data_IF_068512746728
#
_entry.id   IF_068512746728
#
_cell.length_a   1.000
_cell.length_b   1.000
_cell.length_c   1.000
_cell.angle_alpha   90.00
_cell.angle_beta   90.00
_cell.angle_gamma   90.00
#
_symmetry.space_group_name_H-M   'P 1'
#
loop_
_entity.id
_entity.type
_entity.pdbx_description
1 polymer ?
#
# COMPACT_ATOMS: atom_id res chain seq x y z
N UNK A 1 12.20 -18.75 2.36
CA UNK A 1 10.97 -19.49 2.27
C UNK A 1 9.97 -19.61 1.79
N UNK A 2 9.65 -17.89 0.71
CA UNK A 2 8.91 -18.16 -0.44
C UNK A 2 9.46 -19.38 -1.32
N UNK A 3 10.19 -18.79 -1.89
CA UNK A 3 11.30 -19.63 -3.22
C UNK A 3 11.98 -20.92 -2.54
N UNK A 4 11.80 -21.48 -1.56
CA UNK A 4 12.53 -22.29 -1.06
C UNK A 4 11.35 -23.76 -0.56
N UNK A 5 10.45 -23.45 -0.61
CA UNK A 5 9.13 -24.22 -0.46
C UNK A 5 8.98 -25.09 -1.65
N UNK A 6 9.97 -25.50 -2.22
CA UNK A 6 9.40 -26.91 -2.75
C UNK A 6 8.32 -26.96 -4.56
N UNK A 7 9.97 -26.05 -5.39
CA UNK A 7 9.26 -26.22 -6.76
C UNK A 7 8.89 -27.83 -7.38
N UNK A 8 9.46 -28.87 -6.94
CA UNK A 8 8.91 -29.98 -7.24
C UNK A 8 7.85 -30.90 -6.22
N UNK A 9 7.14 -30.16 -4.85
CA UNK A 9 6.18 -30.33 -4.82
C UNK A 9 4.88 -29.52 -5.44
N UNK A 10 5.20 -28.38 -5.86
CA UNK A 10 4.50 -27.57 -6.95
C UNK A 10 4.80 -27.83 -8.45
N UNK A 11 5.06 -28.53 -8.92
CA UNK A 11 5.37 -29.53 -10.31
C UNK A 11 4.60 -30.55 -10.07
N UNK A 12 4.29 -31.37 -8.74
CA UNK A 12 3.75 -32.40 -8.73
C UNK A 12 1.94 -32.17 -8.45
N UNK A 13 1.37 -31.28 -7.85
CA UNK A 13 -0.22 -30.17 -7.93
C UNK A 13 -0.40 -31.04 -8.93
N UNK A 14 -1.34 -31.64 -9.10
CA UNK A 14 -2.71 -32.29 -10.60
C UNK A 14 -2.27 -31.23 -11.79
N UNK A 15 -1.81 -32.42 -12.65
CA UNK A 15 -2.50 -32.33 -14.08
C UNK A 15 -2.50 -30.70 -14.64
N UNK A 16 -1.64 -30.06 -14.78
CA UNK A 16 -2.11 -28.23 -15.53
C UNK A 16 -2.95 -27.68 -14.90
N UNK A 17 -3.07 -27.57 -13.53
CA UNK A 17 -3.98 -26.47 -13.03
C UNK A 17 -3.15 -24.78 -12.42
N UNK A 18 -3.58 -24.03 -13.50
CA UNK A 18 -2.49 -23.08 -13.16
C UNK A 18 -2.80 -22.17 -11.88
N UNK A 19 -3.85 -22.46 -11.43
CA UNK A 19 -4.06 -21.82 -9.85
C UNK A 19 -3.02 -22.22 -8.48
N UNK A 20 -2.13 -22.49 -8.87
CA UNK A 20 -0.80 -23.20 -7.90
C UNK A 20 -0.06 -21.71 -7.97
N UNK A 21 0.50 -21.33 -9.60
CA UNK A 21 1.45 -20.68 -9.81
C UNK A 21 0.64 -19.13 -9.53
N UNK A 22 -0.40 -19.02 -9.58
CA UNK A 22 -1.31 -17.56 -9.49
C UNK A 22 -1.14 -17.14 -7.89
N UNK A 23 -1.28 -18.17 -7.13
CA UNK A 23 -0.84 -18.09 -5.70
C UNK A 23 0.22 -17.57 -5.63
N UNK A 24 1.33 -18.04 -6.09
CA UNK A 24 2.85 -18.14 -5.74
C UNK A 24 3.59 -16.72 -6.13
N UNK A 25 2.41 -16.30 -7.25
CA UNK A 25 2.95 -14.86 -8.21
C UNK A 25 2.22 -13.82 -7.00
N UNK A 26 1.19 -14.12 -6.42
CA UNK A 26 0.62 -13.38 -5.32
C UNK A 26 1.44 -13.01 -4.43
N UNK A 27 1.78 -13.95 -3.51
CA UNK A 27 2.77 -14.07 -2.52
C UNK A 27 4.01 -13.55 -2.70
N UNK A 28 4.75 -13.56 -3.95
CA UNK A 28 5.58 -12.80 -4.56
C UNK A 28 5.87 -10.97 -4.15
N UNK A 29 4.14 -10.76 -5.09
CA UNK A 29 3.80 -9.72 -5.09
C UNK A 29 3.77 -9.04 -3.50
N UNK A 30 3.29 -9.91 -2.29
CA UNK A 30 3.20 -9.26 -1.51
C UNK A 30 4.39 -8.94 -0.63
N UNK A 31 5.54 -10.10 -0.80
CA UNK A 31 7.17 -9.68 -0.86
C UNK A 31 7.56 -8.22 -1.22
N UNK A 32 7.39 -8.09 -2.61
CA UNK A 32 7.78 -6.91 -2.85
C UNK A 32 7.42 -5.87 -2.73
N UNK A 33 6.32 -6.17 -2.00
CA UNK A 33 5.76 -4.51 -1.98
C UNK A 33 5.53 -4.03 -0.28
N UNK A 34 5.66 -5.38 0.86
CA UNK A 34 6.01 -4.96 1.90
C UNK A 34 6.20 -5.68 2.79
N UNK A 35 6.96 -6.44 4.09
CA UNK A 35 6.65 -7.92 4.69
C UNK A 35 5.72 -7.84 5.36
N UNK A 36 4.98 -7.15 5.72
CA UNK A 36 3.74 -6.87 6.75
C UNK A 36 2.73 -7.82 5.81
N UNK A 37 2.64 -7.36 4.77
CA UNK A 37 1.92 -8.68 3.29
C UNK A 37 2.19 -9.88 4.26
N UNK A 38 3.20 -10.39 4.09
CA UNK A 38 2.71 -12.06 4.15
C UNK A 38 2.94 -12.41 5.99
N UNK A 39 3.51 -11.59 6.56
CA UNK A 39 3.45 -12.05 8.43
C UNK A 39 2.76 -11.09 9.03
N UNK A 40 2.11 -10.66 9.78
CA UNK A 40 1.58 -9.75 10.74
C UNK A 40 2.70 -9.15 11.07
N UNK A 41 2.42 -8.29 11.73
CA UNK A 41 3.82 -7.62 12.80
C UNK A 41 3.32 -8.24 14.34
N UNK A 42 4.10 -8.82 14.78
CA UNK A 42 4.21 -9.17 16.58
C UNK A 42 3.82 -8.16 16.85
N UNK A 43 2.81 -8.34 17.91
CA UNK A 43 2.15 -7.69 18.81
C UNK A 43 3.06 -7.06 19.83
N UNK A 44 4.23 -7.59 19.64
CA UNK A 44 5.07 -7.37 21.32
C UNK A 44 5.60 -6.33 21.49
N UNK A 45 6.08 -5.12 20.70
CA UNK A 45 7.02 -3.74 20.73
C UNK A 45 6.24 -2.59 20.80
N UNK A 46 4.98 -2.67 20.91
CA UNK A 46 4.23 -1.46 20.50
C UNK A 46 4.42 -0.71 22.29
N UNK A 47 5.26 -0.04 22.55
CA UNK A 47 5.10 1.14 23.46
C UNK A 47 5.75 2.68 23.19
N UNK A 48 6.25 2.48 21.63
CA UNK A 48 6.57 4.12 21.04
C UNK A 48 6.33 4.18 19.18
N UNK A 49 5.49 4.93 19.31
CA UNK A 49 5.07 5.30 17.93
C UNK A 49 6.06 5.62 17.43
N UNK A 50 7.17 5.92 17.54
CA UNK A 50 8.36 6.29 16.28
C UNK A 50 9.15 4.80 16.24
N UNK A 51 9.09 3.85 17.13
CA UNK A 51 9.67 2.55 17.03
C UNK A 51 8.94 2.13 16.11
N UNK A 52 7.49 1.99 16.02
CA UNK A 52 6.38 1.66 15.50
C UNK A 52 7.17 2.13 13.55
N UNK A 53 6.87 2.79 13.57
CA UNK A 53 7.16 4.21 12.29
C UNK A 53 8.73 3.51 11.78
N UNK A 54 9.58 3.40 12.79
CA UNK A 54 11.08 3.19 11.76
C UNK A 54 10.66 1.11 11.60
N UNK A 55 10.04 0.54 12.30
CA UNK A 55 9.94 -0.68 12.24
C UNK A 55 9.21 -0.98 10.76
N UNK A 56 8.22 -0.35 10.75
CA UNK A 56 7.10 -0.07 9.20
C UNK A 56 8.40 0.27 8.15
N UNK A 57 9.17 1.08 7.78
CA UNK A 57 10.06 1.78 7.14
C UNK A 57 10.39 0.81 6.65
N UNK A 58 11.49 -0.02 7.88
CA UNK A 58 12.68 -0.84 7.07
C UNK A 58 12.17 -2.19 6.66
N UNK A 59 10.86 -1.93 7.02
CA UNK A 59 10.53 -3.91 6.58
C UNK A 59 10.11 -3.88 5.28
N UNK A 60 10.20 -2.34 4.39
CA UNK A 60 9.92 -2.53 2.62
C UNK A 60 11.21 -1.18 2.15
N UNK A 61 11.92 -1.51 1.13
CA UNK A 61 12.56 -0.92 0.56
C UNK A 61 12.07 0.31 -0.13
N UNK A 62 10.66 -0.05 -0.69
CA UNK A 62 9.49 0.64 -1.26
C UNK A 62 9.54 1.72 -0.33
N UNK A 63 8.73 1.35 1.13
CA UNK A 63 8.29 2.56 1.90
C UNK A 63 9.81 3.34 2.44
N UNK A 64 11.02 2.81 2.42
CA UNK A 64 12.35 3.80 2.19
C UNK A 64 12.77 4.68 1.40
N UNK A 65 12.10 4.47 0.50
CA UNK A 65 12.32 5.23 -0.67
C UNK A 65 10.79 6.76 -0.94
N UNK A 66 9.82 5.96 -0.94
CA UNK A 66 9.04 6.84 -0.46
C UNK A 66 8.36 7.67 0.81
N UNK A 67 9.07 7.36 1.70
CA UNK A 67 9.46 8.68 3.03
C UNK A 67 10.12 9.34 2.71
N UNK A 68 11.30 9.28 2.23
CA UNK A 68 12.30 9.95 1.65
C UNK A 68 11.73 11.01 0.45
N UNK A 69 10.68 10.49 -0.58
CA UNK A 69 10.54 11.35 -1.30
C UNK A 69 9.31 12.48 -0.88
N UNK A 70 8.45 11.54 -0.13
CA UNK A 70 7.51 12.35 0.91
C UNK A 70 7.85 13.54 1.75
N UNK A 71 8.98 13.06 2.37
CA UNK A 71 9.27 14.39 2.85
C UNK A 71 9.80 15.49 1.75
N UNK A 72 10.54 15.55 0.62
CA UNK A 72 11.00 16.38 0.23
C UNK A 72 9.35 17.04 -1.14
N UNK A 73 8.91 16.29 -1.09
CA UNK A 73 7.27 16.84 -1.95
C UNK A 73 6.25 17.80 -0.74
N UNK A 74 6.53 17.31 0.34
CA UNK A 74 6.04 18.01 1.47
C UNK A 74 6.73 19.55 1.92
N UNK A 75 7.79 19.91 1.71
CA UNK A 75 8.47 20.85 1.57
C UNK A 75 8.52 21.74 0.80
N UNK A 76 8.08 21.07 -0.53
CA UNK A 76 7.96 21.76 -1.56
C UNK A 76 6.73 22.48 -1.68
N UNK A 77 5.43 21.82 -1.27
CA UNK A 77 4.41 21.88 -1.22
C UNK A 77 3.29 21.65 -2.38
N UNK A 78 3.99 19.92 -2.70
CA UNK A 78 3.21 19.16 -3.28
C UNK A 78 2.32 18.44 -2.91
N UNK A 79 1.44 17.74 -3.78
CA UNK A 79 0.19 16.89 -3.10
C UNK A 79 0.73 15.69 -3.98
N UNK A 80 0.31 14.69 -3.27
CA UNK A 80 0.75 13.46 -3.55
C UNK A 80 -0.07 12.79 -4.20
N UNK A 81 -0.45 11.70 -5.31
CA UNK A 81 -1.13 10.43 -5.31
C UNK A 81 -0.78 9.28 -5.39
N UNK A 82 -1.14 8.48 -4.50
CA UNK A 82 -0.52 7.08 -4.57
C UNK A 82 -1.42 5.99 -4.81
N UNK A 83 -0.99 4.95 -5.89
CA UNK A 83 -1.79 4.02 -6.23
C UNK A 83 -1.14 2.67 -5.92
N UNK A 84 -2.39 1.90 -5.39
CA UNK A 84 -2.31 0.70 -5.39
C UNK A 84 -3.06 -0.25 -5.48
N UNK A 85 -2.41 -1.74 -5.73
CA UNK A 85 -3.26 -2.97 -6.74
C UNK A 85 -3.78 -3.89 -5.46
N UNK A 86 -3.35 -3.54 -4.27
CA UNK A 86 -3.31 -4.38 -3.06
C UNK A 86 -4.38 -3.45 -2.18
N UNK A 87 -5.43 -3.49 -1.81
CA UNK A 87 -6.37 -3.04 -0.28
C UNK A 87 -5.26 -3.24 1.00
N UNK A 88 -4.86 -4.00 1.49
CA UNK A 88 -3.98 -4.34 2.13
C UNK A 88 -2.67 -2.86 2.45
N UNK A 89 -2.02 -2.33 1.22
CA UNK A 89 -0.96 -1.63 1.31
C UNK A 89 -1.20 -0.46 1.41
N UNK A 90 -2.62 -0.20 1.01
CA UNK A 90 -3.50 1.33 1.56
C UNK A 90 -3.50 1.38 2.93
N UNK A 91 -4.08 0.00 3.81
CA UNK A 91 -3.76 0.20 5.32
C UNK A 91 -2.67 0.41 5.64
N UNK A 92 -1.41 0.13 5.42
CA UNK A 92 -0.03 0.10 5.35
C UNK A 92 0.37 1.37 5.50
N UNK A 93 0.02 1.94 4.32
CA UNK A 93 0.23 3.66 3.96
C UNK A 93 -0.88 4.43 4.42
N UNK A 94 -1.71 4.09 5.37
CA UNK A 94 -2.56 4.82 5.89
C UNK A 94 -2.20 4.92 7.30
N UNK A 95 -1.98 4.26 7.79
CA UNK A 95 -0.72 4.00 9.01
C UNK A 95 0.72 4.70 9.04
N UNK A 96 1.06 4.51 8.30
CA UNK A 96 2.73 5.63 8.20
C UNK A 96 2.60 6.90 7.86
N UNK A 97 1.25 7.10 7.05
CA UNK A 97 0.55 8.68 6.77
C UNK A 97 0.13 9.48 8.11
N UNK A 98 -0.92 8.28 9.28
CA UNK A 98 -1.31 8.65 10.78
C UNK A 98 0.28 9.29 11.18
N UNK A 99 1.09 8.20 11.51
CA UNK A 99 2.04 8.68 12.65
C UNK A 99 2.99 9.73 12.24
N UNK A 100 3.19 10.01 10.77
CA UNK A 100 3.88 11.03 10.36
C UNK A 100 3.13 12.12 10.20
N UNK A 101 1.76 12.53 11.09
CA UNK A 101 0.84 13.39 10.82
C UNK A 101 0.73 14.40 9.62
N UNK A 102 0.59 13.47 8.35
CA UNK A 102 0.36 13.35 7.23
C UNK A 102 -1.44 13.84 7.04
N UNK A 103 -2.29 14.71 6.32
CA UNK A 103 -3.32 14.59 6.48
C UNK A 103 -3.62 13.49 5.12
N UNK A 104 -4.48 13.10 4.91
CA UNK A 104 -4.48 11.76 3.89
C UNK A 104 -6.42 11.90 3.79
N UNK A 105 -6.60 11.43 2.61
CA UNK A 105 -8.27 10.75 2.46
C UNK A 105 -7.54 9.28 1.21
N UNK A 106 -8.97 8.63 1.20
CA UNK A 106 -8.34 7.09 0.74
C UNK A 106 -9.48 6.71 0.12
N UNK A 107 -10.04 6.66 -1.11
CA UNK A 107 -10.46 6.18 -2.24
C UNK A 107 -10.25 4.90 -2.44
N UNK A 108 -11.33 4.18 -1.52
CA UNK A 108 -11.37 2.71 -2.16
C UNK A 108 -12.56 2.14 -3.34
N UNK A 109 -13.09 1.72 -4.07
CA UNK A 109 -13.61 1.30 -4.90
C UNK A 109 -15.09 0.49 -4.63
N UNK A 110 -15.12 0.71 -3.16
CA UNK A 110 -16.24 0.59 -2.72
C UNK A 110 -17.77 2.30 -2.92
N UNK A 111 -16.43 2.92 -3.00
CA UNK A 111 -16.90 4.13 -3.14
C UNK A 111 -17.68 4.63 -4.54
N UNK A 112 -19.02 4.93 -4.55
CA UNK A 112 -20.03 5.51 -5.08
C UNK A 112 -19.59 6.30 -6.21
N UNK A 113 -19.74 6.12 -7.53
CA UNK A 113 -18.85 6.80 -8.76
C UNK A 113 -19.16 8.55 -8.46
N UNK A 114 -20.45 9.12 -7.86
CA UNK A 114 -20.58 9.85 -7.55
C UNK A 114 -19.97 10.63 -6.69
N UNK A 115 -19.88 9.93 -5.08
CA UNK A 115 -18.74 10.47 -4.44
C UNK A 115 -17.09 10.54 -4.39
N UNK A 116 -17.05 9.28 -5.30
CA UNK A 116 -15.41 10.20 -5.90
C UNK A 116 -15.81 10.90 -6.52
N UNK A 117 -16.33 11.90 -7.31
CA UNK A 117 -16.52 12.45 -8.15
C UNK A 117 -15.89 13.77 -7.66
N UNK A 118 -16.75 13.77 -6.25
CA UNK A 118 -17.31 15.30 -5.88
C UNK A 118 -16.02 15.26 -5.32
N UNK A 119 -15.33 14.09 -4.40
CA UNK A 119 -13.86 13.61 -4.19
C UNK A 119 -12.81 14.89 -4.88
N UNK A 120 -12.77 14.17 -6.06
CA UNK A 120 -11.52 14.67 -6.82
C UNK A 120 -11.93 16.12 -7.29
N UNK A 121 -13.26 16.78 -7.63
CA UNK A 121 -13.23 17.78 -7.49
C UNK A 121 -13.21 18.70 -6.39
N UNK A 122 -13.24 18.39 -5.08
CA UNK A 122 -12.47 18.84 -3.89
C UNK A 122 -11.20 18.49 -4.04
N UNK A 123 -10.62 17.66 -4.49
CA UNK A 123 -8.98 17.55 -4.36
C UNK A 123 -8.50 18.79 -5.39
N UNK A 124 -9.05 18.70 -6.25
CA UNK A 124 -8.77 19.40 -7.57
C UNK A 124 -8.70 21.15 -7.49
N UNK A 125 -10.15 21.57 -6.59
CA UNK A 125 -10.25 23.37 -6.11
C UNK A 125 -9.13 23.99 -5.49
N UNK A 126 -9.02 25.09 -6.47
CA UNK A 126 -8.34 25.82 -6.24
C UNK A 126 -7.80 26.41 -4.29
N UNK A 127 -7.16 26.21 -3.49
CA UNK A 127 -7.04 26.07 -2.37
C UNK A 127 -7.56 25.83 -1.48
N UNK A 128 -7.51 24.18 -1.96
CA UNK A 128 -7.92 22.92 -1.23
C UNK A 128 -7.06 22.56 0.31
N UNK A 129 -6.83 23.44 1.28
CA UNK A 129 -5.65 22.77 2.09
C UNK A 129 -5.72 21.33 2.92
N UNK A 130 -7.01 20.65 2.63
CA UNK A 130 -7.54 19.83 3.27
C UNK A 130 -6.74 18.47 3.35
N UNK A 131 -5.99 17.98 2.62
CA UNK A 131 -5.28 16.90 2.12
C UNK A 131 -3.75 16.95 1.25
N UNK A 132 -2.80 16.36 2.05
CA UNK A 132 -1.42 15.84 1.72
C UNK A 132 -1.38 14.76 0.72
N UNK A 133 -2.07 13.78 0.93
CA UNK A 133 -1.78 12.86 0.36
C UNK A 133 -2.99 11.81 -0.04
N UNK A 134 -3.23 11.41 -0.82
CA UNK A 134 -4.39 10.77 -1.90
C UNK A 134 -4.37 8.94 -1.98
N UNK A 135 -4.71 8.08 -1.43
CA UNK A 135 -4.27 6.70 -1.51
C UNK A 135 -5.60 6.28 -2.42
N UNK A 136 -5.42 5.86 -3.45
CA UNK A 136 -6.53 5.11 -4.62
C UNK A 136 -6.14 3.58 -5.00
N UNK A 137 -7.09 2.94 -4.70
CA UNK A 137 -6.86 1.28 -5.16
C UNK A 137 -7.55 1.34 -6.53
N UNK A 138 -6.42 0.69 -7.11
CA UNK A 138 -6.45 0.19 -8.66
C UNK A 138 -6.96 -1.25 -9.10
N UNK A 139 -8.48 -0.64 -9.55
CA UNK A 139 -9.60 -1.84 -9.65
C UNK A 139 -9.04 -1.81 -11.04
N UNK A 140 -8.80 -3.67 -11.84
CA UNK A 140 -8.84 -3.40 -13.45
C UNK A 140 -9.76 -3.07 -14.23
N UNK A 141 -10.55 -2.30 -13.71
CA UNK A 141 -12.14 -1.38 -13.95
C UNK A 141 -11.62 0.16 -14.23
N UNK A 142 -10.67 0.56 -13.72
CA UNK A 142 -10.30 1.71 -13.75
C UNK A 142 -9.58 2.07 -14.85
N UNK A 143 -8.90 1.10 -15.61
CA UNK A 143 -8.16 1.75 -17.28
C UNK A 143 -8.62 1.61 -18.19
N UNK A 144 -10.34 1.72 -18.25
CA UNK A 144 -11.27 0.94 -19.75
C UNK A 144 -12.29 2.25 -19.71
#
# INVERSE_FOLDING_TARGET
>A
WILTRNYKALAKGTRGSTSGFLNIVMELKKCCNHCYLIKAPEENERENGQEVLQSLIRSSGKLILLDKLLTRLRERGNRVLIFSQMVRMLDILAEYLTIKHYPFQRLDGSIKGEIRKQALDHFNADGSEVHYAWLYYLNKLDFV
#
